data_IF_721202220589
#
_entry.id   IF_721202220589
#
_cell.length_a   1.000
_cell.length_b   1.000
_cell.length_c   1.000
_cell.angle_alpha   90.00
_cell.angle_beta   90.00
_cell.angle_gamma   90.00
#
_symmetry.space_group_name_H-M   'P 1'
#
loop_
_entity.id
_entity.type
_entity.pdbx_description
1 polymer ?
#
# COMPACT_ATOMS: atom_id res chain seq x y z
N UNK A 1 -2.27 24.28 2.26
CA UNK A 1 -2.45 23.68 3.89
C UNK A 1 -2.93 22.20 3.57
N UNK A 2 -2.80 21.37 4.46
CA UNK A 2 -3.32 19.95 4.84
C UNK A 2 -4.78 20.05 5.31
N UNK A 3 -5.69 19.48 4.98
CA UNK A 3 -6.84 19.24 5.61
C UNK A 3 -7.03 17.91 6.57
N UNK A 4 -7.71 18.21 7.47
CA UNK A 4 -7.77 16.70 7.68
C UNK A 4 -9.12 16.04 7.68
N UNK A 5 -9.15 14.82 7.48
CA UNK A 5 -10.77 14.25 7.15
C UNK A 5 -11.12 13.25 7.55
N UNK A 6 -10.19 12.78 8.66
CA UNK A 6 -10.88 11.96 10.15
C UNK A 6 -10.44 12.65 11.27
N UNK A 7 -11.08 12.34 12.54
CA UNK A 7 -11.20 12.66 13.75
C UNK A 7 -11.07 11.56 14.83
N UNK A 8 -11.38 10.37 14.20
CA UNK A 8 -11.21 9.32 15.00
C UNK A 8 -10.10 8.97 15.79
N UNK A 9 -9.96 8.38 17.13
CA UNK A 9 -8.53 7.95 17.83
C UNK A 9 -7.68 6.89 16.93
N UNK A 10 -8.66 6.04 16.36
CA UNK A 10 -8.24 4.75 15.69
C UNK A 10 -7.07 4.73 14.90
N UNK A 11 -6.34 4.03 13.87
CA UNK A 11 -5.41 4.00 13.23
C UNK A 11 -6.40 4.17 11.70
N UNK A 12 -5.65 5.03 11.04
CA UNK A 12 -6.10 5.33 9.77
C UNK A 12 -5.39 4.96 8.80
N UNK A 13 -5.00 4.23 8.00
CA UNK A 13 -3.78 3.23 7.12
C UNK A 13 -4.44 3.04 5.42
N UNK A 14 -3.04 3.14 4.61
CA UNK A 14 -3.63 2.80 3.21
C UNK A 14 -4.60 3.39 2.21
N UNK A 15 -4.61 4.66 2.22
CA UNK A 15 -5.48 5.57 1.77
C UNK A 15 -5.48 5.25 0.25
N UNK A 16 -6.89 4.96 -0.51
CA UNK A 16 -6.91 5.19 -2.16
C UNK A 16 -7.71 5.79 -2.45
N UNK A 17 -7.58 6.89 -3.34
CA UNK A 17 -8.65 7.53 -4.22
C UNK A 17 -9.39 6.36 -5.03
N UNK A 18 -11.01 6.76 -5.34
CA UNK A 18 -11.19 5.95 -6.33
C UNK A 18 -11.05 6.57 -7.79
N UNK A 19 -11.51 5.71 -8.85
CA UNK A 19 -10.84 5.92 -9.83
C UNK A 19 -11.72 7.64 -10.52
N UNK A 20 -12.25 7.79 -10.29
CA UNK A 20 -13.17 8.78 -10.16
C UNK A 20 -12.55 10.11 -9.38
N UNK A 21 -12.07 9.60 -8.10
CA UNK A 21 -11.58 10.74 -7.23
C UNK A 21 -12.39 10.89 -6.70
N UNK A 22 -13.65 10.89 -6.33
CA UNK A 22 -14.61 11.00 -5.46
C UNK A 22 -14.87 10.58 -4.23
N UNK A 23 -14.21 9.13 -3.97
CA UNK A 23 -14.10 8.64 -2.47
C UNK A 23 -12.82 8.26 -2.36
N UNK A 24 -12.58 8.05 -1.03
CA UNK A 24 -11.24 7.38 -0.45
C UNK A 24 -11.55 5.87 0.32
N UNK A 25 -10.92 4.91 -0.12
CA UNK A 25 -10.98 3.61 0.42
C UNK A 25 -9.51 3.42 1.06
N UNK A 26 -9.80 2.93 2.71
CA UNK A 26 -8.54 2.98 3.51
C UNK A 26 -8.82 1.75 4.41
N UNK A 27 -7.81 1.31 5.42
CA UNK A 27 -7.49 0.49 6.40
C UNK A 27 -7.86 0.91 8.16
N UNK A 28 -8.87 0.89 9.15
CA UNK A 28 -8.69 1.49 10.19
C UNK A 28 -9.50 0.94 11.26
N UNK A 29 -8.91 0.87 12.32
CA UNK A 29 -8.83 0.42 13.31
C UNK A 29 -9.92 1.07 14.64
N UNK A 30 -11.07 1.51 13.90
CA UNK A 30 -12.29 1.86 14.82
C UNK A 30 -13.42 1.12 15.90
N UNK A 31 -13.63 -0.18 15.37
CA UNK A 31 -14.08 -0.79 16.35
C UNK A 31 -13.31 -2.33 16.59
N UNK A 32 -12.20 -2.35 16.64
CA UNK A 32 -11.31 -3.32 17.37
C UNK A 32 -10.24 -3.48 16.35
N UNK A 33 -10.39 -4.89 15.41
CA UNK A 33 -9.55 -5.23 14.42
C UNK A 33 -9.55 -4.33 13.17
N UNK A 34 -8.90 -4.16 12.48
CA UNK A 34 -8.41 -3.54 11.33
C UNK A 34 -9.43 -3.85 9.83
N UNK A 35 -10.25 -2.65 9.45
CA UNK A 35 -11.45 -3.08 8.82
C UNK A 35 -11.05 -2.39 7.25
N UNK A 36 -11.99 -2.59 6.61
CA UNK A 36 -11.78 -1.81 5.33
C UNK A 36 -13.17 -0.53 5.48
N UNK A 37 -12.90 0.86 4.92
CA UNK A 37 -13.53 2.09 5.25
C UNK A 37 -13.86 2.35 4.17
N UNK A 38 -14.97 3.42 3.72
CA UNK A 38 -15.15 4.36 2.41
C UNK A 38 -15.16 5.51 3.24
N UNK A 39 -15.42 6.60 1.92
CA UNK A 39 -15.48 8.06 2.69
C UNK A 39 -15.62 9.10 1.06
N UNK A 40 -16.20 10.44 0.99
CA UNK A 40 -16.03 10.76 0.32
C UNK A 40 -15.01 11.08 0.59
N UNK A 41 -14.16 11.75 -1.07
CA UNK A 41 -13.01 12.27 -1.03
C UNK A 41 -13.26 14.02 -0.10
N UNK A 42 -14.03 14.24 -0.33
CA UNK A 42 -14.19 16.26 0.20
C UNK A 42 -14.70 15.71 1.94
N UNK A 43 -14.54 14.74 2.81
CA UNK A 43 -14.59 14.63 3.67
C UNK A 43 -16.03 13.88 4.20
N UNK A 44 -16.42 13.47 5.37
CA UNK A 44 -17.47 13.27 5.90
C UNK A 44 -17.54 11.98 6.64
N UNK A 45 -18.78 11.26 6.57
CA UNK A 45 -18.66 9.86 7.95
C UNK A 45 -18.06 8.39 7.11
N UNK A 46 -17.22 8.40 7.57
CA UNK A 46 -16.60 6.78 6.84
C UNK A 46 -17.62 5.67 7.07
N UNK A 47 -17.59 4.91 6.18
CA UNK A 47 -19.11 3.48 5.77
C UNK A 47 -17.84 2.53 5.95
N UNK A 48 -18.15 1.72 6.69
CA UNK A 48 -17.31 0.60 7.35
C UNK A 48 -17.72 -0.63 5.84
N UNK A 49 -17.10 -1.41 5.14
CA UNK A 49 -17.35 -2.41 4.64
C UNK A 49 -16.91 -3.47 5.24
N UNK A 50 -16.15 -4.09 5.61
CA UNK A 50 -16.02 -5.51 6.29
C UNK A 50 -16.14 -5.65 7.83
N UNK A 51 -16.47 -6.76 7.94
CA UNK A 51 -16.48 -6.82 9.41
C UNK A 51 -15.90 -8.76 10.23
N UNK A 52 -15.05 -8.99 9.68
CA UNK A 52 -14.35 -9.79 9.80
C UNK A 52 -13.24 -9.51 10.99
N UNK A 53 -13.26 -10.32 12.05
CA UNK A 53 -12.80 -10.17 13.44
C UNK A 53 -11.74 -11.08 13.86
N UNK A 54 -11.63 -12.34 13.15
CA UNK A 54 -10.93 -13.40 13.18
C UNK A 54 -9.86 -13.67 12.90
N UNK A 55 -9.18 -12.96 13.20
CA UNK A 55 -7.27 -12.99 12.41
C UNK A 55 -6.55 -13.93 13.33
N UNK A 56 -7.51 -15.02 13.88
CA UNK A 56 -6.62 -16.32 14.83
C UNK A 56 -6.10 -15.57 15.74
N UNK A 57 -5.10 -16.94 16.44
CA UNK A 57 -4.73 -16.70 17.89
C UNK A 57 -3.63 -15.69 18.23
N UNK A 58 -2.72 -16.10 16.86
CA UNK A 58 -1.34 -14.98 16.88
C UNK A 58 -1.99 -13.62 16.23
N UNK A 59 -1.22 -12.43 17.61
CA UNK A 59 -1.72 -11.10 16.60
C UNK A 59 -0.66 -11.08 15.45
N UNK A 60 -1.39 -10.71 14.45
CA UNK A 60 -0.61 -10.18 13.12
C UNK A 60 0.82 -10.03 13.15
N UNK A 61 1.83 -10.14 13.53
CA UNK A 61 2.89 -9.49 12.68
C UNK A 61 3.00 -8.69 11.42
N UNK A 62 3.47 -7.22 11.34
CA UNK A 62 2.95 -6.75 10.02
C UNK A 62 1.90 -6.77 9.27
N UNK A 63 0.62 -6.76 9.71
CA UNK A 63 -0.70 -6.53 9.28
C UNK A 63 -1.08 -7.10 8.69
N UNK A 64 -1.52 -8.99 9.08
CA UNK A 64 -2.56 -9.78 8.31
C UNK A 64 -3.69 -9.49 7.96
N UNK A 65 -4.02 -8.16 8.95
CA UNK A 65 -5.87 -7.55 9.23
C UNK A 65 -5.91 -6.95 7.34
N UNK A 66 -6.89 -6.48 7.03
CA UNK A 66 -7.09 -5.81 5.97
C UNK A 66 -6.06 -5.00 5.70
N UNK A 67 -5.73 -4.83 4.44
CA UNK A 67 -4.59 -3.49 3.49
C UNK A 67 -5.18 -3.13 2.26
N UNK A 68 -6.11 -1.89 2.20
CA UNK A 68 -6.22 -1.72 0.76
C UNK A 68 -5.10 -1.01 0.29
N UNK A 69 -5.20 -1.96 -1.17
CA UNK A 69 -4.41 -2.08 -2.22
C UNK A 69 -4.55 -1.11 -3.31
N UNK A 70 -6.10 -0.85 -3.99
CA UNK A 70 -6.38 -0.28 -4.92
C UNK A 70 -7.78 -0.73 -5.11
N UNK A 71 -8.60 0.25 -6.11
CA UNK A 71 -9.67 -0.08 -6.35
C UNK A 71 -9.81 -0.67 -7.95
N UNK A 72 -11.01 -1.63 -8.60
CA UNK A 72 -11.06 -2.05 -9.53
C UNK A 72 -11.19 -0.65 -10.35
N UNK A 73 -10.87 -0.73 -11.46
CA UNK A 73 -11.10 0.83 -12.85
C UNK A 73 -12.50 1.05 -12.54
N UNK A 74 -13.37 0.39 -12.79
CA UNK A 74 -14.97 1.09 -12.85
C UNK A 74 -15.33 1.26 -11.48
N UNK A 75 -14.63 1.52 -10.35
CA UNK A 75 -15.00 1.78 -9.32
C UNK A 75 -16.11 0.65 -8.73
N UNK A 76 -16.11 0.06 -8.83
CA UNK A 76 -17.48 -0.63 -7.94
C UNK A 76 -16.54 -1.64 -6.76
N UNK A 77 -15.46 -1.88 -6.71
CA UNK A 77 -14.76 -2.95 -5.50
C UNK A 77 -13.50 -2.13 -5.26
N UNK A 78 -13.21 -2.69 -4.10
CA UNK A 78 -12.20 -2.46 -3.18
C UNK A 78 -11.11 -3.64 -3.18
N UNK A 79 -10.07 -3.64 -3.79
CA UNK A 79 -9.13 -4.44 -3.47
C UNK A 79 -8.16 -4.33 -2.80
N UNK A 80 -8.37 -5.52 -1.73
CA UNK A 80 -7.82 -6.06 -0.61
C UNK A 80 -6.44 -6.96 -0.29
N UNK A 81 -5.87 -6.71 0.89
CA UNK A 81 -4.93 -7.96 0.60
C UNK A 81 -5.63 -8.56 2.63
N UNK A 82 -6.14 -9.39 2.62
CA UNK A 82 -6.28 -10.03 3.69
C UNK A 82 -5.63 -11.15 4.02
N UNK A 83 -5.77 -11.94 5.51
CA UNK A 83 -5.29 -12.80 6.24
C UNK A 83 -7.16 -13.63 5.88
N UNK A 84 -6.94 -14.94 5.56
CA UNK A 84 -8.44 -15.80 5.85
C UNK A 84 -8.32 -17.47 6.21
N UNK A 85 -6.55 -17.45 6.77
CA UNK A 85 -6.28 -19.38 7.24
C UNK A 85 -6.15 -18.63 8.52
N UNK A 86 -6.82 -19.57 9.45
CA UNK A 86 -6.97 -19.36 10.95
C UNK A 86 -5.82 -20.06 11.35
N UNK A 87 -4.79 -20.62 10.85
CA UNK A 87 -3.60 -21.64 11.63
C UNK A 87 -2.21 -20.82 11.15
N UNK A 88 -2.78 -19.29 10.55
CA UNK A 88 -1.41 -18.50 10.38
C UNK A 88 -0.35 -19.09 10.11
N UNK A 89 -0.66 -19.48 8.27
CA UNK A 89 -0.25 -18.57 7.05
C UNK A 89 -0.28 -17.40 6.64
N UNK A 90 1.12 -16.64 7.24
CA UNK A 90 1.33 -15.32 6.94
C UNK A 90 0.82 -14.86 5.80
N UNK A 91 0.56 -15.12 4.99
CA UNK A 91 0.39 -14.76 3.56
C UNK A 91 -0.81 -14.11 3.27
N UNK A 92 -0.88 -12.81 2.69
CA UNK A 92 -2.20 -12.10 2.59
C UNK A 92 -2.45 -12.56 1.35
N UNK A 93 -3.87 -12.82 1.22
CA UNK A 93 -4.52 -13.36 -0.27
C UNK A 93 -5.53 -12.00 -0.74
N UNK A 94 -5.77 -11.54 -2.10
CA UNK A 94 -6.44 -10.47 -2.29
C UNK A 94 -7.84 -11.10 -2.48
N UNK A 95 -8.68 -10.09 -1.59
CA UNK A 95 -9.85 -10.04 -2.11
C UNK A 95 -10.43 -8.77 -2.48
N UNK A 96 -11.70 -8.91 -3.36
CA UNK A 96 -12.55 -7.85 -3.77
C UNK A 96 -14.02 -7.14 -2.78
N UNK A 97 -13.66 -6.09 -2.11
CA UNK A 97 -14.73 -5.95 -1.48
C UNK A 97 -15.67 -4.82 -1.99
N UNK A 98 -16.76 -5.18 -1.99
CA UNK A 98 -18.00 -3.87 -2.85
C UNK A 98 -17.95 -2.60 -2.48
N UNK A 99 -17.79 -1.80 -3.02
CA UNK A 99 -17.58 -0.37 -2.75
C UNK A 99 -19.25 0.04 -1.59
N UNK A 100 -20.27 -0.35 -2.15
CA UNK A 100 -21.47 -0.39 -1.69
C UNK A 100 -21.71 -1.08 -0.65
N UNK A 101 -20.63 -1.78 0.06
CA UNK A 101 -20.94 -2.95 1.00
C UNK A 101 -21.82 -4.16 0.34
N UNK A 102 -21.16 -5.31 1.04
CA UNK A 102 -21.37 -6.77 0.82
C UNK A 102 -20.31 -7.79 0.92
N UNK A 103 -20.82 -8.93 0.55
CA UNK A 103 -19.50 -9.86 0.68
C UNK A 103 -18.50 -9.84 -0.20
N UNK A 104 -17.40 -9.93 0.69
CA UNK A 104 -16.14 -9.92 -0.43
C UNK A 104 -15.68 -11.04 -1.00
N UNK A 105 -14.93 -10.80 -1.90
CA UNK A 105 -15.03 -12.36 -2.87
C UNK A 105 -13.62 -12.24 -3.58
N UNK A 106 -12.90 -13.48 -3.20
CA UNK A 106 -11.18 -13.83 -3.32
C UNK A 106 -10.94 -13.88 -4.90
N UNK A 107 -9.75 -13.20 -5.15
CA UNK A 107 -9.36 -13.20 -6.73
C UNK A 107 -8.74 -14.51 -6.41
N UNK A 108 -8.37 -14.80 -7.57
CA UNK A 108 -7.70 -16.25 -8.16
C UNK A 108 -6.22 -15.91 -7.91
N UNK A 109 -5.49 -15.15 -7.86
CA UNK A 109 -3.90 -15.08 -6.85
C UNK A 109 -3.94 -15.34 -5.89
N UNK A 110 -3.08 -16.62 -6.10
CA UNK A 110 -2.62 -17.29 -4.86
C UNK A 110 -3.02 -16.95 -3.55
N UNK A 111 -1.42 -15.94 -3.82
CA UNK A 111 -0.45 -15.00 -2.29
C UNK A 111 -0.02 -14.13 -3.21
N UNK A 112 0.05 -13.03 -2.14
CA UNK A 112 -0.04 -11.11 -3.00
C UNK A 112 1.12 -10.31 -1.46
N UNK A 113 1.68 -9.70 -2.01
CA UNK A 113 2.09 -8.49 -1.55
C UNK A 113 1.44 -7.07 -1.99
N UNK A 114 2.53 -5.99 -1.98
CA UNK A 114 1.42 -5.33 -3.02
C UNK A 114 1.30 -5.18 -3.96
N UNK A 115 -0.11 -4.61 -4.87
CA UNK A 115 -0.39 -4.64 -6.15
C UNK A 115 -1.23 -3.90 -6.72
N UNK A 116 -1.60 -3.92 -7.54
CA UNK A 116 -2.61 -2.60 -8.53
C UNK A 116 -3.21 -3.44 -9.76
N UNK A 117 -4.59 -2.89 -9.67
CA UNK A 117 -4.83 -3.36 -11.58
C UNK A 117 -4.32 -2.10 -12.43
N UNK A 118 -4.02 -3.29 -14.00
CA UNK A 118 -4.00 -2.10 -14.81
C UNK A 118 -5.13 -1.04 -15.35
N UNK A 119 -4.89 -0.15 -16.07
CA UNK A 119 -5.87 0.58 -16.33
C UNK A 119 -6.98 -0.05 -16.72
N UNK A 120 -6.85 -0.80 -17.76
CA UNK A 120 -7.82 -1.46 -18.29
C UNK A 120 -8.60 -2.59 -17.32
N UNK A 121 -7.97 -3.00 -16.20
CA UNK A 121 -8.96 -4.05 -15.05
C UNK A 121 -8.42 -5.25 -16.07
N UNK A 122 -7.63 -5.60 -16.51
CA UNK A 122 -7.74 -7.08 -17.13
C UNK A 122 -6.16 -7.74 -16.57
N UNK A 123 -5.51 -7.29 -16.22
CA UNK A 123 -4.43 -7.61 -15.40
C UNK A 123 -4.08 -6.92 -13.75
N UNK A 124 -3.35 -7.57 -12.98
CA UNK A 124 -2.85 -6.80 -11.85
C UNK A 124 -1.03 -6.95 -11.62
N UNK A 125 -0.67 -6.04 -11.53
CA UNK A 125 0.93 -6.31 -10.96
C UNK A 125 1.01 -6.85 -9.71
N UNK A 126 1.70 -7.33 -9.74
CA UNK A 126 2.11 -7.87 -7.80
C UNK A 126 3.07 -8.22 -7.70
N UNK A 127 3.82 -8.59 -6.31
CA UNK A 127 4.58 -9.40 -5.64
C UNK A 127 3.61 -10.75 -5.10
N UNK A 128 4.31 -11.75 -5.18
CA UNK A 128 3.98 -12.95 -4.71
C UNK A 128 4.38 -12.68 -3.08
N UNK A 129 5.20 -12.46 -2.50
CA UNK A 129 5.46 -12.44 -1.56
C UNK A 129 5.67 -11.72 -0.56
N UNK A 130 4.42 -11.08 0.53
CA UNK A 130 3.92 -10.17 1.64
C UNK A 130 5.03 -9.19 2.03
N UNK A 131 6.18 -8.94 1.90
CA UNK A 131 7.32 -8.11 2.76
C UNK A 131 7.29 -6.81 1.81
N UNK A 132 6.52 -6.25 2.14
CA UNK A 132 6.98 -4.58 1.48
C UNK A 132 7.92 -3.80 3.13
N UNK A 133 7.58 -4.59 3.83
CA UNK A 133 8.68 -3.67 4.97
C UNK A 133 9.41 -4.75 5.90
N UNK A 134 10.80 -4.29 5.60
CA UNK A 134 12.14 -4.90 6.71
C UNK A 134 12.43 -4.51 7.34
N UNK A 135 13.21 -5.09 8.12
CA UNK A 135 14.05 -4.62 9.32
C UNK A 135 15.44 -4.89 8.42
N UNK A 136 15.53 -5.33 7.85
CA UNK A 136 16.61 -6.11 7.05
C UNK A 136 16.65 -5.25 5.69
N UNK A 137 17.65 -4.89 5.11
CA UNK A 137 17.95 -4.24 3.66
C UNK A 137 19.23 -5.15 2.99
N UNK A 138 18.98 -5.35 2.27
CA UNK A 138 19.99 -5.66 0.84
C UNK A 138 19.72 -7.18 1.17
N UNK A 139 18.59 -8.06 1.47
CA UNK A 139 18.68 -9.35 1.42
C UNK A 139 18.57 -9.84 -0.07
N UNK A 140 19.64 -11.15 -0.27
CA UNK A 140 19.65 -11.27 -1.65
C UNK A 140 19.21 -13.08 -1.23
N UNK A 141 18.29 -13.32 -1.25
CA UNK A 141 17.65 -15.07 -0.60
C UNK A 141 16.41 -15.26 -1.44
N UNK A 142 15.67 -16.35 -1.00
CA UNK A 142 14.63 -16.89 -1.32
C UNK A 142 13.24 -16.17 -1.02
N UNK A 143 13.68 -14.98 -0.34
CA UNK A 143 12.34 -14.08 0.16
C UNK A 143 13.13 -12.40 -0.40
N UNK A 144 13.71 -12.91 -1.64
CA UNK A 144 13.73 -11.88 -2.61
C UNK A 144 12.47 -11.51 -3.09
N UNK A 145 11.95 -10.25 -3.47
CA UNK A 145 10.61 -10.19 -4.38
C UNK A 145 11.07 -9.78 -5.53
N UNK A 146 10.12 -10.58 -6.25
CA UNK A 146 10.16 -10.19 -7.91
C UNK A 146 9.16 -9.07 -8.29
N UNK A 147 8.61 -8.74 -9.34
CA UNK A 147 7.24 -8.12 -9.85
C UNK A 147 7.05 -9.18 -11.20
N UNK A 148 5.81 -9.44 -10.97
CA UNK A 148 5.08 -10.12 -11.40
C UNK A 148 3.65 -9.46 -11.89
N UNK A 149 3.06 -10.44 -13.15
CA UNK A 149 1.64 -10.10 -13.74
C UNK A 149 0.71 -11.03 -13.23
N UNK A 150 -0.49 -10.69 -13.43
CA UNK A 150 -1.31 -11.42 -13.62
C UNK A 150 -2.65 -11.21 -14.24
N UNK A 151 -3.01 -11.97 -15.72
CA UNK A 151 -3.87 -12.17 -16.09
C UNK A 151 -5.05 -12.78 -15.65
N UNK A 152 -6.02 -11.54 -15.83
CA UNK A 152 -7.25 -12.06 -15.07
C UNK A 152 -8.12 -12.82 -16.05
N UNK A 153 -7.92 -12.81 -17.29
CA UNK A 153 -9.05 -13.72 -18.52
C UNK A 153 -8.22 -14.44 -18.24
N UNK A 154 -7.43 -14.87 -19.04
CA UNK A 154 -6.28 -16.07 -19.02
C UNK A 154 -5.56 -17.37 -17.29
N UNK A 155 -5.97 -16.47 -16.43
CA UNK A 155 -5.53 -16.67 -15.38
C UNK A 155 -4.06 -17.78 -15.19
N UNK A 156 -3.33 -16.31 -15.54
CA UNK A 156 -1.69 -16.60 -16.13
C UNK A 156 -0.99 -15.75 -15.23
N UNK A 157 0.40 -15.93 -14.35
CA UNK A 157 0.86 -15.62 -13.99
C UNK A 157 2.50 -15.24 -15.17
N UNK A 158 2.90 -13.79 -15.05
CA UNK A 158 3.90 -13.92 -16.05
C UNK A 158 4.98 -13.30 -14.74
N UNK A 159 6.05 -13.31 -15.10
CA UNK A 159 7.35 -13.23 -14.39
C UNK A 159 8.27 -11.74 -15.07
N UNK A 160 8.14 -10.68 -14.17
CA UNK A 160 8.73 -9.20 -15.19
C UNK A 160 10.09 -9.11 -14.99
N UNK A 161 10.73 -9.37 -13.46
CA UNK A 161 11.86 -9.08 -12.58
C UNK A 161 12.82 -10.72 -11.95
N UNK A 162 13.97 -10.65 -12.96
CA UNK A 162 14.70 -11.30 -12.27
C UNK A 162 15.61 -11.70 -11.51
N UNK A 163 16.13 -10.22 -10.67
CA UNK A 163 17.29 -9.82 -10.21
C UNK A 163 17.13 -10.42 -8.59
N UNK A 164 18.69 -10.69 -8.18
CA UNK A 164 18.93 -10.67 -6.89
C UNK A 164 18.32 -10.02 -6.00
N UNK A 165 18.39 -8.80 -6.39
CA UNK A 165 17.98 -7.79 -5.38
C UNK A 165 16.14 -8.46 -5.13
N UNK A 166 15.94 -6.91 -4.27
CA UNK A 166 14.33 -6.85 -3.66
C UNK A 166 13.49 -5.68 -4.96
N UNK A 167 12.55 -6.84 -5.62
CA UNK A 167 12.06 -5.59 -6.76
C UNK A 167 10.66 -5.78 -6.00
N UNK A 168 10.29 -4.53 -5.06
CA UNK A 168 8.98 -4.85 -4.58
C UNK A 168 7.78 -3.40 -4.72
N UNK A 169 6.48 -3.30 -4.58
CA UNK A 169 5.31 -2.34 -4.29
C UNK A 169 5.27 -1.96 -5.41
N UNK A 170 5.14 -2.64 -6.58
CA UNK A 170 4.46 -2.23 -8.15
C UNK A 170 3.68 -1.31 -7.86
N UNK A 171 3.36 0.04 -8.60
CA UNK A 171 2.15 0.79 -9.17
C UNK A 171 2.14 0.94 -10.71
N UNK A 172 1.11 1.17 -11.32
CA UNK A 172 0.96 1.36 -12.92
C UNK A 172 0.57 2.53 -12.54
N UNK A 173 0.98 3.30 -13.75
CA UNK A 173 1.02 4.52 -14.33
C UNK A 173 0.49 4.77 -15.96
N UNK A 174 -0.45 4.97 -16.39
CA UNK A 174 -0.66 5.10 -17.60
C UNK A 174 -0.33 3.14 -18.74
N UNK A 175 0.68 3.14 -19.12
CA UNK A 175 1.34 2.28 -19.85
C UNK A 175 2.50 1.46 -19.01
N UNK A 176 3.22 2.52 -18.17
CA UNK A 176 4.38 1.96 -17.42
C UNK A 176 3.94 1.66 -16.27
N UNK A 177 4.87 0.64 -15.42
CA UNK A 177 5.08 0.12 -14.23
C UNK A 177 6.31 0.47 -13.75
N UNK A 178 6.08 1.18 -12.53
CA UNK A 178 7.06 1.39 -11.44
C UNK A 178 6.78 0.79 -10.29
N UNK A 179 8.24 0.04 -10.12
CA UNK A 179 8.17 -0.36 -8.37
C UNK A 179 9.70 0.00 -7.70
N UNK A 180 9.69 -0.17 -6.51
CA UNK A 180 10.85 0.31 -5.52
C UNK A 180 11.90 -1.05 -5.74
N UNK A 181 13.08 -0.92 -6.18
CA UNK A 181 14.26 -1.92 -6.08
C UNK A 181 15.43 -1.20 -5.34
N UNK A 182 16.59 -2.42 -4.48
CA UNK A 182 17.67 -1.64 -4.37
C UNK A 182 18.44 -2.55 -5.08
N UNK A 183 18.50 -2.41 -5.91
CA UNK A 183 19.36 -3.18 -7.01
C UNK A 183 20.80 -2.64 -7.36
N UNK A 184 20.88 -0.99 -6.60
CA UNK A 184 21.85 -0.14 -6.97
C UNK A 184 21.78 0.49 -4.72
N UNK A 185 21.80 -0.39 -3.86
CA UNK A 185 21.82 -0.54 -2.56
C UNK A 185 21.19 0.14 -1.84
N UNK A 186 20.34 1.45 -2.08
CA UNK A 186 19.17 2.14 -1.94
C UNK A 186 18.16 1.64 -2.81
N UNK A 187 17.09 1.57 -1.81
CA UNK A 187 15.38 1.42 -2.45
C UNK A 187 15.33 2.97 -3.59
N UNK A 188 15.26 3.13 -4.83
CA UNK A 188 14.92 3.46 -5.82
C UNK A 188 13.41 3.20 -6.60
N UNK A 189 12.63 4.26 -6.89
CA UNK A 189 11.95 3.90 -8.14
C UNK A 189 12.41 3.39 -9.41
N UNK A 190 11.99 2.53 -9.61
CA UNK A 190 12.38 2.20 -11.00
C UNK A 190 11.15 1.84 -12.29
N UNK A 191 11.16 2.42 -13.10
CA UNK A 191 10.37 1.69 -14.43
C UNK A 191 11.08 0.47 -14.59
N UNK A 192 10.08 -0.74 -15.33
CA UNK A 192 9.70 -1.38 -15.82
C UNK A 192 9.91 -1.05 -17.58
N UNK A 193 10.95 -2.21 -18.27
CA UNK A 193 11.20 -2.04 -19.75
C UNK A 193 10.94 -3.49 -20.14
N UNK A 194 10.61 -3.69 -20.99
CA UNK A 194 9.64 -4.93 -21.51
C UNK A 194 11.24 -5.96 -22.54
N UNK A 195 12.15 -4.62 -23.31
CA UNK A 195 12.92 -5.07 -24.15
C UNK A 195 14.07 -5.06 -23.16
N UNK A 196 14.37 -4.68 -22.14
CA UNK A 196 15.66 -4.04 -21.18
C UNK A 196 15.63 -4.34 -20.04
N UNK A 197 16.95 -3.68 -19.35
CA UNK A 197 17.04 -3.92 -17.75
C UNK A 197 15.97 -2.52 -17.31
N UNK A 198 15.40 -2.94 -16.22
CA UNK A 198 14.79 -1.22 -15.79
C UNK A 198 15.80 -0.44 -15.12
N UNK A 199 15.01 0.43 -15.83
CA UNK A 199 15.56 1.72 -15.76
C UNK A 199 15.22 2.76 -13.79
N UNK A 200 16.37 3.35 -13.67
CA UNK A 200 16.36 3.91 -12.23
C UNK A 200 15.66 5.65 -13.09
N UNK A 201 14.67 5.57 -11.90
CA UNK A 201 13.53 7.03 -12.06
C UNK A 201 13.88 7.83 -10.83
N UNK A 202 14.47 7.77 -9.60
CA UNK A 202 15.13 8.07 -8.81
C UNK A 202 16.22 7.73 -8.59
N UNK A 203 17.32 8.47 -7.96
CA UNK A 203 18.38 8.37 -7.36
C UNK A 203 18.83 8.92 -5.90
N UNK A 204 18.09 8.64 -4.85
CA UNK A 204 18.27 8.80 -3.28
C UNK A 204 19.55 8.12 -2.67
N UNK A 205 20.20 8.59 -2.12
CA UNK A 205 21.13 7.70 -1.70
C UNK A 205 21.15 7.57 0.26
N UNK A 206 20.59 8.40 1.09
CA UNK A 206 20.43 8.45 2.33
C UNK A 206 19.39 7.70 2.79
N UNK A 207 18.03 7.60 2.11
CA UNK A 207 17.39 6.87 2.29
C UNK A 207 16.29 6.09 1.55
N UNK A 208 15.59 4.78 2.03
CA UNK A 208 14.98 4.65 1.10
C UNK A 208 13.47 5.12 0.17
N UNK A 209 13.17 4.58 -0.84
CA UNK A 209 11.97 4.99 -1.54
C UNK A 209 10.92 3.82 -0.76
N UNK A 210 10.12 4.39 -0.08
CA UNK A 210 9.03 3.29 0.88
C UNK A 210 6.97 4.13 -0.31
N UNK A 211 6.51 3.14 -0.10
CA UNK A 211 5.30 3.38 0.01
C UNK A 211 4.77 3.78 -1.51
N UNK A 212 5.20 3.28 -2.51
CA UNK A 212 5.12 4.42 -3.57
C UNK A 212 3.53 3.94 -3.76
N UNK A 213 3.06 4.84 -4.35
CA UNK A 213 1.38 4.91 -4.86
C UNK A 213 1.12 5.52 -5.99
N UNK A 214 0.55 4.92 -7.18
CA UNK A 214 -0.08 5.76 -7.86
C UNK A 214 -1.12 6.36 -8.62
N UNK A 215 -0.93 7.82 -9.33
CA UNK A 215 -2.18 8.28 -9.52
C UNK A 215 -2.35 8.42 -10.95
N UNK A 216 -3.43 8.65 -11.96
CA UNK A 216 -3.13 8.99 -12.65
C UNK A 216 -2.31 9.43 -13.59
N UNK A 217 -1.65 10.25 -13.14
CA UNK A 217 -0.29 10.72 -13.97
C UNK A 217 1.13 11.32 -13.28
N UNK A 218 1.20 10.58 -11.66
CA UNK A 218 1.88 10.68 -11.75
C UNK A 218 2.00 9.39 -9.89
N UNK A 219 3.29 9.50 -9.80
CA UNK A 219 3.26 8.38 -8.44
C UNK A 219 4.01 9.56 -7.26
N UNK A 220 3.39 8.86 -6.48
CA UNK A 220 3.83 9.58 -4.89
C UNK A 220 4.40 8.57 -3.88
N UNK A 221 5.77 8.74 -3.41
CA UNK A 221 6.02 7.82 -2.50
C UNK A 221 7.12 9.23 -0.96
N UNK A 222 6.92 8.38 -0.25
CA UNK A 222 8.25 8.41 0.93
C UNK A 222 9.38 8.53 0.84
N UNK A 223 10.52 9.59 1.29
CA UNK A 223 11.64 8.90 1.19
C UNK A 223 12.46 10.01 2.41
N UNK A 224 13.05 9.77 3.39
CA UNK A 224 13.33 10.19 4.99
C UNK A 224 12.42 11.08 5.42
N UNK A 225 11.21 10.58 5.71
CA UNK A 225 10.23 11.16 6.30
C UNK A 225 9.20 12.22 5.61
N UNK A 226 9.84 12.41 4.30
CA UNK A 226 9.12 13.55 2.82
C UNK A 226 8.26 12.71 2.08
N UNK A 227 7.30 13.35 1.45
CA UNK A 227 6.52 12.72 0.69
C UNK A 227 7.17 13.61 -1.04
N UNK A 228 7.30 12.40 -1.81
CA UNK A 228 7.60 13.31 -2.84
C UNK A 228 6.76 12.69 -4.16
N UNK A 229 6.50 13.73 -5.23
CA UNK A 229 5.74 13.15 -6.77
C UNK A 229 7.12 13.14 -7.80
N UNK A 230 6.83 12.30 -7.95
CA UNK A 230 7.43 11.60 -9.47
C UNK A 230 6.45 11.91 -10.58
N UNK A 231 6.89 12.35 -11.68
CA UNK A 231 5.93 13.24 -12.81
C UNK A 231 6.44 11.79 -13.94
N UNK A 232 6.41 11.23 -14.57
CA UNK A 232 6.51 10.26 -15.53
C UNK A 232 6.58 10.92 -16.86
N UNK A 233 5.64 11.94 -16.86
CA UNK A 233 5.64 12.36 -18.41
C UNK A 233 6.87 13.30 -18.49
N UNK A 234 7.19 14.00 -17.53
CA UNK A 234 8.65 14.72 -17.48
C UNK A 234 9.78 14.35 -16.67
N UNK A 235 9.67 13.02 -16.24
CA UNK A 235 11.03 12.74 -15.58
C UNK A 235 11.41 13.52 -14.19
N UNK A 236 10.62 14.64 -14.01
CA UNK A 236 11.06 14.87 -12.46
C UNK A 236 10.54 14.16 -11.13
N UNK A 237 11.10 14.46 -10.24
CA UNK A 237 10.88 14.10 -8.55
C UNK A 237 10.81 15.81 -7.98
N UNK A 238 9.56 15.88 -7.15
CA UNK A 238 9.66 17.17 -6.25
C UNK A 238 9.50 16.47 -5.05
N UNK A 239 9.72 17.07 -3.79
CA UNK A 239 9.62 17.01 -2.19
C UNK A 239 7.96 17.99 -2.44
N UNK A 240 7.22 17.06 -1.59
CA UNK A 240 5.80 17.79 -1.50
C UNK A 240 6.17 18.76 -0.13
N UNK A 241 5.90 20.03 -0.33
CA UNK A 241 5.69 21.06 1.36
C UNK A 241 4.48 20.80 1.62
N UNK A 242 4.17 19.70 2.75
CA UNK A 242 3.48 19.60 3.44
C UNK A 242 3.39 20.25 4.74
N UNK A 243 1.91 20.95 5.22
CA UNK A 243 2.18 21.45 6.36
C UNK A 243 0.83 21.29 7.24
N UNK A 244 1.26 20.47 8.11
CA UNK A 244 0.01 20.33 9.06
C UNK A 244 -0.19 21.31 10.77
N UNK A 245 -1.17 21.92 10.18
CA UNK A 245 -1.57 22.73 11.46
C UNK A 245 -1.99 21.98 12.59
N UNK A 246 -1.69 21.86 13.78
CA UNK A 246 -2.67 21.08 15.42
C UNK A 246 -1.61 21.43 16.39
N UNK A 247 -2.66 21.54 17.27
CA UNK A 247 -2.10 21.43 18.40
C UNK A 247 -1.01 20.68 19.19
N UNK A 248 -0.82 19.59 18.54
CA UNK A 248 -0.68 18.07 18.98
C UNK A 248 -0.43 18.16 20.78
N UNK A 249 -1.61 17.86 21.01
CA UNK A 249 -1.80 17.56 22.49
C UNK A 249 -0.93 16.59 22.86
N UNK A 250 -0.84 15.31 22.27
CA UNK A 250 0.06 14.21 22.83
C UNK A 250 1.67 14.53 22.93
N UNK A 251 2.30 15.66 22.64
CA UNK A 251 3.59 16.18 22.86
C UNK A 251 3.42 17.40 23.91
N UNK A 252 2.49 17.77 24.45
CA UNK A 252 2.66 18.88 25.10
C UNK A 252 3.20 18.32 26.29
N UNK A 253 4.09 19.10 27.28
CA UNK A 253 4.67 17.78 28.72
C UNK A 253 3.20 17.86 29.84
N UNK A 254 3.29 16.41 30.46
CA UNK A 254 2.13 16.00 31.16
C UNK A 254 2.95 15.86 32.30
N UNK A 255 2.59 16.90 33.37
CA UNK A 255 3.45 16.60 34.51
C UNK A 255 2.06 15.38 35.63
N UNK A 256 2.76 14.51 36.06
CA UNK A 256 2.27 13.67 36.95
C UNK A 256 3.32 14.03 37.70
N UNK A 257 2.35 13.32 39.37
CA UNK A 257 3.06 13.12 40.91
C UNK A 257 3.57 11.59 40.75
N UNK A 258 5.00 11.84 40.70
CA UNK A 258 5.66 10.62 40.78
C UNK A 258 5.26 9.69 41.86
N UNK A 259 5.05 10.07 43.21
CA UNK A 259 4.34 9.12 43.91
C UNK A 259 3.23 7.76 43.76
N UNK A 260 2.46 8.62 42.48
CA UNK A 260 1.62 7.52 42.12
C UNK A 260 1.99 6.32 41.09
N UNK A 261 3.26 6.44 40.81
CA UNK A 261 4.16 5.02 39.85
C UNK A 261 5.43 4.28 40.83
N UNK A 262 5.24 4.50 41.97
CA UNK A 262 6.54 4.53 42.66
C UNK A 262 5.80 3.13 43.74
N UNK A 263 6.19 2.23 43.71
CA UNK A 263 5.56 1.21 44.50
C UNK A 263 6.87 0.86 45.90
#
# INVERSE_FOLDING_TARGET
PARRLTSHEGMELFPKFSPDGSKIAFSAEYNGTRQVYVMPAEGGKPTQLTWYNDVGPIPPRGGFDYRVLDWTPDGEHVMVRANRLPWGVRMGRYHLVPADGGTEVPMQIPEGGGGMFSPDGTKVVYTPIDREFRTWKRYRGGRAQDVWIYDLENSASEQLTDHPATDNQPVWVGDDIFFASDRDYTLNLYRYEADGEPVAVTQHEDFDVLWPSAGPEAVVYENGGYLYRFDPAGGETRQLSIQVNGDRPGLMPKYVSAGEFIE
#
